data_IF_210312072385
#
_entry.id   IF_210312072385
#
_cell.length_a   1.000
_cell.length_b   1.000
_cell.length_c   1.000
_cell.angle_alpha   90.00
_cell.angle_beta   90.00
_cell.angle_gamma   90.00
#
_symmetry.space_group_name_H-M   'P 1'
#
loop_
_entity.id
_entity.type
_entity.pdbx_description
1 polymer ?
#
# COMPACT_ATOMS: atom_id res chain seq x y z
N UNK A 1 -4.85 -15.43 -14.16
CA UNK A 1 -3.56 -15.43 -13.51
C UNK A 1 -3.41 -15.76 -11.87
N UNK A 2 -2.87 -16.74 -11.70
CA UNK A 2 -2.63 -17.33 -10.64
C UNK A 2 -1.99 -16.10 -9.44
N UNK A 3 -2.02 -16.23 -8.64
CA UNK A 3 -1.74 -15.00 -7.38
C UNK A 3 -0.39 -14.83 -7.98
N UNK A 4 0.55 -15.87 -8.04
CA UNK A 4 2.35 -15.61 -8.09
C UNK A 4 2.63 -14.77 -9.47
N UNK A 5 1.73 -15.03 -10.55
CA UNK A 5 1.89 -14.35 -11.86
C UNK A 5 1.25 -12.89 -11.52
N UNK A 6 0.09 -12.84 -10.49
CA UNK A 6 -0.23 -11.75 -10.56
C UNK A 6 0.59 -10.50 -9.45
N UNK A 7 1.52 -10.63 -8.59
CA UNK A 7 2.66 -10.68 -8.04
C UNK A 7 3.82 -10.85 -8.70
N UNK A 8 4.39 -10.93 -10.13
CA UNK A 8 5.41 -10.80 -11.01
C UNK A 8 4.81 -9.71 -11.73
N UNK A 9 3.52 -9.66 -12.16
CA UNK A 9 3.11 -8.49 -12.87
C UNK A 9 3.05 -7.24 -12.49
N UNK A 10 2.93 -7.20 -11.06
CA UNK A 10 2.68 -5.92 -10.45
C UNK A 10 3.86 -5.36 -10.03
N UNK A 11 4.80 -6.82 -10.07
CA UNK A 11 6.03 -5.71 -9.39
C UNK A 11 7.21 -5.25 -11.09
N UNK A 12 6.47 -6.04 -11.88
CA UNK A 12 6.98 -5.04 -13.41
C UNK A 12 6.50 -3.99 -13.35
N UNK A 13 4.98 -4.02 -13.03
CA UNK A 13 4.47 -2.52 -12.94
C UNK A 13 5.32 -1.39 -12.50
N UNK A 14 5.73 -2.11 -11.15
CA UNK A 14 6.16 -0.55 -10.11
C UNK A 14 7.51 -0.67 -10.29
N UNK A 15 8.36 -0.74 -11.70
CA UNK A 15 9.19 -0.55 -12.32
C UNK A 15 9.04 0.71 -13.24
N UNK A 16 8.10 0.41 -13.62
CA UNK A 16 7.49 1.79 -14.78
C UNK A 16 7.68 2.78 -13.90
N UNK A 17 8.49 4.24 -14.70
CA UNK A 17 7.66 5.46 -14.07
C UNK A 17 6.65 5.95 -14.08
N UNK A 18 5.69 5.98 -15.07
CA UNK A 18 4.15 6.45 -15.02
C UNK A 18 3.86 5.40 -15.73
N UNK A 19 2.20 5.17 -14.47
CA UNK A 19 1.28 4.73 -15.18
C UNK A 19 0.44 5.35 -14.95
N UNK A 20 -1.00 5.44 -16.16
CA UNK A 20 -2.14 6.24 -16.13
C UNK A 20 -3.46 5.94 -15.06
N UNK A 21 -4.40 6.67 -14.27
CA UNK A 21 -5.03 6.42 -13.97
C UNK A 21 -6.01 5.01 -14.52
N UNK A 22 -6.63 5.38 -15.69
CA UNK A 22 -7.29 4.55 -16.43
C UNK A 22 -6.51 2.94 -16.58
N UNK A 23 -5.20 2.73 -16.66
CA UNK A 23 -4.66 1.85 -16.71
C UNK A 23 -4.94 1.22 -15.20
N UNK A 24 -4.61 1.90 -14.07
CA UNK A 24 -4.58 1.80 -12.50
C UNK A 24 -6.24 0.72 -12.57
N UNK A 25 -7.27 1.71 -12.65
CA UNK A 25 -8.69 1.24 -12.72
C UNK A 25 -8.66 0.14 -13.40
N UNK A 26 -8.38 -0.20 -14.58
CA UNK A 26 -8.88 -1.31 -15.53
C UNK A 26 -7.88 -2.85 -14.83
N UNK A 27 -6.55 -2.39 -14.37
CA UNK A 27 -5.79 -3.53 -13.59
C UNK A 27 -7.10 -4.26 -12.93
N UNK A 28 -7.31 -3.13 -12.02
CA UNK A 28 -8.19 -3.63 -10.38
C UNK A 28 -9.26 -4.23 -11.09
N UNK A 29 -9.85 -3.24 -11.94
CA UNK A 29 -11.39 -4.33 -12.36
C UNK A 29 -11.22 -5.96 -13.42
N UNK A 30 -9.94 -5.99 -13.73
CA UNK A 30 -9.28 -6.84 -14.46
C UNK A 30 -8.91 -8.31 -13.20
N UNK A 31 -8.33 -8.01 -12.84
CA UNK A 31 -7.65 -8.73 -11.44
C UNK A 31 -8.37 -8.99 -10.24
N UNK A 32 -9.38 -8.04 -9.91
CA UNK A 32 -9.78 -7.66 -8.47
C UNK A 32 -8.67 -7.72 -7.53
N UNK A 33 -7.91 -6.66 -7.81
CA UNK A 33 -6.91 -6.92 -7.20
C UNK A 33 -6.57 -6.27 -5.90
N UNK A 34 -7.70 -5.74 -4.78
CA UNK A 34 -8.30 -5.99 -3.57
C UNK A 34 -8.67 -6.36 -2.67
N UNK A 35 -9.44 -8.02 -3.49
CA UNK A 35 -9.78 -9.65 -2.60
C UNK A 35 -8.70 -10.45 -2.92
N UNK A 36 -7.37 -10.39 -3.46
CA UNK A 36 -6.39 -11.05 -3.91
C UNK A 36 -5.91 -11.59 -2.70
N UNK A 37 -4.89 -12.13 -2.01
CA UNK A 37 -4.72 -12.37 -0.81
C UNK A 37 -3.50 -11.14 -0.58
N UNK A 38 -2.85 -10.93 0.48
CA UNK A 38 -2.12 -10.47 1.13
C UNK A 38 -1.00 -10.17 0.00
N UNK A 39 -0.28 -10.80 -0.35
CA UNK A 39 0.95 -10.56 -1.24
C UNK A 39 0.67 -9.70 -2.36
N UNK A 40 -0.69 -10.08 -3.40
CA UNK A 40 -1.16 -9.34 -4.48
C UNK A 40 -1.58 -7.85 -3.96
N UNK A 41 -2.36 -8.15 -2.62
CA UNK A 41 -2.67 -6.93 -2.28
C UNK A 41 -1.73 -5.56 -1.77
N UNK A 42 -0.23 -6.18 -1.27
CA UNK A 42 0.68 -5.64 -1.16
C UNK A 42 1.25 -4.51 -2.00
N UNK A 43 1.44 -5.12 -3.46
CA UNK A 43 2.01 -4.71 -4.39
C UNK A 43 1.06 -3.84 -5.00
N UNK A 44 0.19 -3.99 -4.95
CA UNK A 44 -1.34 -3.24 -5.34
C UNK A 44 -1.12 -1.76 -4.63
N UNK A 45 -0.82 -1.71 -3.67
CA UNK A 45 -1.09 -1.14 -2.41
C UNK A 45 0.36 0.01 -2.75
N UNK A 46 1.17 -0.45 -3.12
CA UNK A 46 2.63 0.30 -3.44
C UNK A 46 1.98 1.01 -4.98
N UNK A 47 1.56 -0.05 -5.52
CA UNK A 47 0.94 1.43 -6.98
C UNK A 47 0.23 2.29 -6.54
N UNK A 48 -0.65 2.24 -6.02
CA UNK A 48 -1.78 2.96 -5.46
C UNK A 48 -0.57 4.58 -5.07
N UNK A 49 0.11 4.09 -3.85
CA UNK A 49 1.22 5.00 -3.20
C UNK A 49 2.25 5.83 -4.57
N UNK A 50 2.55 4.99 -5.00
CA UNK A 50 3.70 5.37 -6.07
C UNK A 50 3.09 6.31 -6.92
N UNK A 51 1.67 5.78 -7.83
CA UNK A 51 1.36 6.44 -8.33
C UNK A 51 -0.01 7.95 -7.96
N UNK A 52 0.11 7.72 -6.54
CA UNK A 52 -1.24 8.82 -6.47
C UNK A 52 -2.76 8.95 -6.66
N UNK A 53 -3.07 7.22 -6.77
CA UNK A 53 -4.10 6.57 -6.95
C UNK A 53 -5.20 7.05 -5.71
N UNK A 54 -5.50 8.25 -5.56
CA UNK A 54 -6.52 8.28 -4.37
C UNK A 54 -7.56 8.08 -4.50
N UNK A 55 -8.27 7.94 -5.20
CA UNK A 55 -9.71 7.27 -5.08
C UNK A 55 -9.43 5.45 -4.25
N UNK A 56 -8.68 5.26 -4.42
CA UNK A 56 -7.79 3.80 -4.10
C UNK A 56 -7.03 3.70 -2.46
N UNK A 57 -7.60 5.15 -1.55
CA UNK A 57 -6.60 5.08 -0.30
C UNK A 57 -7.31 4.34 0.41
N UNK A 58 -8.53 3.85 0.53
CA UNK A 58 -9.11 3.27 1.33
C UNK A 58 -8.69 1.64 1.29
N UNK A 59 -8.36 1.10 0.33
CA UNK A 59 -7.63 -0.04 0.48
C UNK A 59 -6.33 -0.06 0.87
N UNK A 60 -6.02 0.88 1.09
CA UNK A 60 -4.15 1.02 1.98
C UNK A 60 -4.99 1.32 3.09
N UNK A 61 -5.66 2.02 3.50
CA UNK A 61 -5.92 2.01 4.94
C UNK A 61 -6.04 0.61 5.86
N UNK A 62 -7.33 0.01 4.79
CA UNK A 62 -7.87 -1.24 5.20
C UNK A 62 -6.96 -2.53 5.32
N UNK A 63 -5.21 -2.35 3.87
CA UNK A 63 -4.50 -3.55 4.17
C UNK A 63 -3.25 -3.32 5.53
N UNK A 64 -2.81 -1.53 5.75
CA UNK A 64 -2.34 -1.38 7.04
C UNK A 64 -2.73 -1.78 8.20
N UNK A 65 -4.13 -2.12 8.46
CA UNK A 65 -4.98 -2.31 9.30
C UNK A 65 -4.80 -4.06 9.55
N UNK A 66 -4.75 -4.52 8.74
CA UNK A 66 -5.17 -6.03 8.37
C UNK A 66 -3.96 -6.88 8.55
N UNK A 67 -2.87 -6.48 7.58
CA UNK A 67 -2.09 -6.88 7.13
C UNK A 67 -0.16 -6.43 7.95
N UNK A 68 -0.56 -5.76 9.07
CA UNK A 68 0.60 -5.09 9.79
C UNK A 68 2.03 -5.19 9.62
N UNK A 69 2.16 -6.62 10.01
CA UNK A 69 3.60 -6.88 9.31
C UNK A 69 4.09 -6.73 8.36
N UNK A 70 3.73 -7.05 7.03
CA UNK A 70 3.97 -6.65 5.24
C UNK A 70 3.56 -4.52 5.57
N UNK A 71 2.44 -4.56 6.25
CA UNK A 71 2.40 -2.53 5.93
C UNK A 71 3.30 -1.94 6.42
N UNK A 72 4.65 -2.18 7.53
CA UNK A 72 5.70 -1.76 7.80
C UNK A 72 6.10 -0.66 6.88
N UNK A 73 6.40 -1.74 5.36
CA UNK A 73 7.15 -0.93 4.18
C UNK A 73 6.43 0.00 3.83
N UNK A 74 4.99 -0.40 3.88
CA UNK A 74 4.38 0.53 3.19
C UNK A 74 4.29 2.11 3.77
N UNK A 75 4.59 2.76 5.27
CA UNK A 75 4.59 3.07 5.84
C UNK A 75 5.63 4.42 5.15
N UNK A 76 6.90 3.34 5.21
CA UNK A 76 7.99 4.21 4.41
C UNK A 76 7.60 4.38 3.40
N UNK A 77 7.00 3.96 2.53
CA UNK A 77 6.44 4.48 0.95
C UNK A 77 5.57 5.60 1.12
N UNK A 78 4.50 5.93 2.25
CA UNK A 78 3.54 7.21 2.13
C UNK A 78 4.72 8.16 2.92
N UNK A 79 5.34 8.21 3.30
CA UNK A 79 6.34 9.11 3.61
C UNK A 79 7.41 9.81 2.84
N UNK A 80 8.42 9.09 1.70
CA UNK A 80 9.20 9.25 0.99
C UNK A 80 9.12 10.33 -0.44
N UNK A 81 7.36 10.41 -0.54
CA UNK A 81 7.15 11.44 -1.86
C UNK A 81 6.64 12.93 -0.70
N UNK A 82 6.73 13.05 0.54
CA UNK A 82 6.78 13.77 1.25
C UNK A 82 5.31 14.33 0.68
N UNK A 83 4.28 14.13 0.10
CA UNK A 83 2.47 14.03 0.03
C UNK A 83 1.49 14.15 0.97
N UNK A 84 1.87 15.21 1.49
CA UNK A 84 0.72 15.98 2.45
C UNK A 84 -0.42 14.67 2.65
N UNK A 85 -1.13 14.46 1.91
CA UNK A 85 -2.38 13.36 2.04
C UNK A 85 -2.08 11.97 2.43
N UNK A 86 -0.63 11.67 1.73
CA UNK A 86 -0.22 10.28 2.41
C UNK A 86 0.10 9.89 3.65
N UNK A 87 1.24 11.32 4.10
CA UNK A 87 1.32 11.97 5.36
C UNK A 87 0.45 11.58 6.25
N UNK A 88 -0.52 12.34 6.14
CA UNK A 88 -2.08 12.20 6.91
C UNK A 88 -2.60 10.62 7.06
N UNK A 89 -2.93 10.20 5.62
CA UNK A 89 -2.86 8.47 5.15
C UNK A 89 -2.20 7.32 6.70
N UNK A 90 -0.62 7.79 6.82
CA UNK A 90 0.10 7.13 7.55
C UNK A 90 -0.47 7.22 8.77
N UNK A 91 -0.32 8.34 8.99
CA UNK A 91 -0.01 9.03 10.53
C UNK A 91 -1.82 8.36 11.13
N UNK A 92 -3.06 8.94 10.13
CA UNK A 92 -4.22 8.04 11.23
C UNK A 92 -4.28 6.53 11.14
N UNK A 93 -3.56 5.99 9.61
CA UNK A 93 -3.62 4.62 9.87
C UNK A 93 -2.83 4.06 11.22
N UNK A 94 -1.29 4.65 11.31
CA UNK A 94 -0.49 4.51 12.61
C UNK A 94 -1.10 4.79 13.89
N UNK A 95 -2.06 5.33 14.45
CA UNK A 95 -2.91 5.57 15.25
C UNK A 95 -3.75 4.53 15.63
N UNK A 96 -4.62 3.98 14.47
CA UNK A 96 -5.74 3.24 14.87
C UNK A 96 -4.78 1.42 15.09
N UNK A 97 -3.91 1.50 14.24
CA UNK A 97 -2.77 0.33 14.54
C UNK A 97 -1.99 -0.04 15.65
N UNK A 98 -1.41 1.41 16.54
CA UNK A 98 0.00 0.87 16.56
C UNK A 98 -0.39 -0.10 18.14
N UNK A 99 -1.56 0.10 18.55
CA UNK A 99 -2.21 -1.11 19.56
C UNK A 99 -2.42 -2.22 19.68
N UNK A 100 -2.18 -2.81 18.00
CA UNK A 100 -1.84 -4.58 17.91
C UNK A 100 -1.23 -4.37 17.07
N UNK A 101 -0.52 -3.65 16.89
CA UNK A 101 1.06 -3.85 16.64
C UNK A 101 2.12 -4.55 16.98
N UNK A 102 3.21 -5.57 16.78
CA UNK A 102 4.37 -5.76 17.65
C UNK A 102 5.13 -4.80 17.47
N UNK A 103 5.17 -4.85 18.93
CA UNK A 103 6.48 -3.42 19.51
C UNK A 103 7.36 -2.94 19.17
N UNK A 104 8.52 -4.02 17.95
CA UNK A 104 9.55 -3.70 17.31
C UNK A 104 8.77 -3.11 16.25
N UNK A 105 7.80 -3.28 15.67
CA UNK A 105 7.48 -3.10 14.22
C UNK A 105 6.24 -1.28 14.52
N UNK A 106 5.94 -1.18 15.33
CA UNK A 106 5.06 -0.25 16.18
C UNK A 106 6.42 0.95 16.03
N UNK A 107 7.27 0.87 16.93
CA UNK A 107 8.70 1.83 17.10
C UNK A 107 9.03 2.02 15.68
N UNK A 108 9.13 0.82 15.05
CA UNK A 108 10.21 1.56 13.33
C UNK A 108 9.12 2.59 12.80
N UNK A 109 7.84 2.37 12.84
CA UNK A 109 6.79 3.15 12.12
C UNK A 109 6.54 4.39 12.88
N UNK A 110 6.49 4.38 14.00
CA UNK A 110 6.87 6.09 14.57
C UNK A 110 8.21 6.58 14.54
N UNK A 111 9.36 6.17 14.29
CA UNK A 111 10.40 6.53 13.73
C UNK A 111 10.36 6.94 12.03
N UNK A 112 9.57 6.32 11.56
CA UNK A 112 9.36 7.01 9.73
C UNK A 112 8.55 8.25 10.13
N UNK A 113 7.67 8.03 11.02
CA UNK A 113 6.16 9.08 10.74
C UNK A 113 6.49 10.57 11.66
N UNK A 114 7.54 10.22 12.51
CA UNK A 114 7.54 11.70 13.83
C UNK A 114 9.01 12.28 13.77
#
# INVERSE_FOLDING_TARGET
>A
LLPDQLVLLLERLLEEKTLTLPTLQTLQRTYHLHEQDAEVRHRWCELIVKHKYTSAYEQVERFLQEDQAMGVYLYGELMVGEDARQQQLARRCFELAKGQMDRSSAEVVAEMLF
#
